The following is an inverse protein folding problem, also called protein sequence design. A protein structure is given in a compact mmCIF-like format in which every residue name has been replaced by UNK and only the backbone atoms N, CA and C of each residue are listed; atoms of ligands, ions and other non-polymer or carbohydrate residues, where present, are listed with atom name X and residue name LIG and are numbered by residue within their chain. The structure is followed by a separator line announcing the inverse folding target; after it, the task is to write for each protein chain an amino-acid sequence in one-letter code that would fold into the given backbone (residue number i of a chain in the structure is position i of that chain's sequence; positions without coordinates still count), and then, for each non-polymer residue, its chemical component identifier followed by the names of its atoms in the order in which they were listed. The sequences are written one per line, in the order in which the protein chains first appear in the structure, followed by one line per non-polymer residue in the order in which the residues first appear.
data_IF_402488504106
#
_entry.id   IF_402488504106
#
_cell.length_a   1.000
_cell.length_b   1.000
_cell.length_c   1.000
_cell.angle_alpha   90.00
_cell.angle_beta   90.00
_cell.angle_gamma   90.00
#
_symmetry.space_group_name_H-M   'P 1'
#
loop_
_entity.id
_entity.type
_entity.pdbx_description
1 polymer ?
#
# COMPACT_ATOMS: atom_id res chain seq x y z
N UNK A 1 3.58 60.36 32.57
CA UNK A 1 3.89 59.14 31.56
C UNK A 1 3.67 57.75 31.93
N UNK A 2 2.69 57.18 31.54
CA UNK A 2 3.14 55.28 31.94
C UNK A 2 1.69 54.78 31.09
N UNK A 3 1.81 54.78 30.19
CA UNK A 3 0.90 53.70 29.14
C UNK A 3 1.18 52.17 29.59
N UNK A 4 0.86 51.32 30.05
CA UNK A 4 1.00 49.89 30.67
C UNK A 4 0.02 49.57 29.16
N UNK A 5 1.04 49.45 28.41
CA UNK A 5 0.03 48.43 26.68
C UNK A 5 0.71 47.17 27.54
N UNK A 6 -0.74 46.84 27.44
CA UNK A 6 -1.06 45.07 28.04
C UNK A 6 -0.92 44.67 26.93
N UNK A 7 -0.29 44.23 26.02
CA UNK A 7 -0.23 43.09 24.95
C UNK A 7 -1.09 42.03 25.47
N UNK A 8 -2.19 41.72 25.59
CA UNK A 8 -2.95 40.28 25.30
C UNK A 8 -1.71 39.53 24.24
N UNK A 9 -1.12 38.89 24.55
CA UNK A 9 -0.66 37.52 23.54
C UNK A 9 -1.82 37.19 22.57
N UNK A 10 -1.26 37.28 21.67
CA UNK A 10 -2.21 36.74 20.80
C UNK A 10 -2.02 34.99 21.10
N UNK A 11 -3.24 34.38 21.34
CA UNK A 11 -3.25 32.92 21.38
C UNK A 11 -2.90 32.17 20.02
N UNK A 12 -1.90 31.88 19.84
CA UNK A 12 -1.77 31.25 18.55
C UNK A 12 -2.64 30.28 18.30
N UNK A 13 -4.06 29.78 17.78
CA UNK A 13 -4.69 28.49 17.82
C UNK A 13 -3.69 28.28 16.33
N UNK A 14 -2.23 27.67 16.64
CA UNK A 14 -2.36 26.93 16.38
C UNK A 14 -3.43 25.23 15.96
N UNK A 15 -3.98 24.82 14.73
CA UNK A 15 -4.13 23.69 14.43
C UNK A 15 -2.60 22.60 15.32
N UNK A 16 -3.27 22.15 15.91
CA UNK A 16 -2.69 20.98 16.78
C UNK A 16 -3.01 19.84 16.01
N UNK A 17 -2.34 19.46 15.05
CA UNK A 17 -2.53 17.83 14.87
C UNK A 17 -2.12 17.09 15.09
N UNK A 18 -2.51 16.64 16.75
CA UNK A 18 -1.96 15.82 18.22
C UNK A 18 -0.69 16.46 18.52
N UNK A 19 0.91 16.56 18.31
CA UNK A 19 1.35 16.82 18.69
C UNK A 19 2.43 18.24 17.58
N UNK A 20 2.35 18.18 16.73
CA UNK A 20 2.83 19.09 15.87
C UNK A 20 1.56 20.73 15.46
N UNK A 21 2.35 21.74 15.86
CA UNK A 21 2.26 22.75 15.66
C UNK A 21 1.74 23.24 14.04
N UNK A 22 1.62 24.23 13.18
CA UNK A 22 1.72 24.61 12.45
C UNK A 22 2.85 24.94 11.53
N UNK A 23 4.02 24.86 12.24
CA UNK A 23 5.17 24.90 11.88
C UNK A 23 5.85 24.01 11.52
N UNK A 24 5.51 23.10 12.33
CA UNK A 24 6.19 22.02 12.00
C UNK A 24 5.52 21.11 10.81
N UNK A 25 4.41 21.08 10.84
CA UNK A 25 3.96 20.46 9.78
C UNK A 25 4.11 20.77 8.15
N UNK A 26 4.76 22.52 8.32
CA UNK A 26 5.25 23.21 7.27
C UNK A 26 6.67 22.89 6.85
N UNK A 27 7.65 23.05 8.17
CA UNK A 27 8.75 22.00 8.07
C UNK A 27 9.05 20.52 7.76
N UNK A 28 7.57 19.55 8.26
CA UNK A 28 7.85 17.95 7.61
C UNK A 28 7.31 18.09 6.09
N UNK A 29 6.63 18.90 5.48
CA UNK A 29 6.24 18.79 3.95
C UNK A 29 7.12 19.43 3.17
N UNK A 30 8.21 20.46 3.82
CA UNK A 30 8.93 20.86 3.29
C UNK A 30 10.79 19.98 2.50
N UNK A 31 10.57 19.24 3.78
CA UNK A 31 11.65 18.85 4.47
C UNK A 31 11.74 17.09 4.14
N UNK A 32 11.06 16.12 5.25
CA UNK A 32 11.12 15.03 5.20
C UNK A 32 9.77 14.28 4.48
N UNK A 33 8.81 15.16 4.27
CA UNK A 33 7.49 14.06 3.03
C UNK A 33 7.72 15.46 1.87
N UNK A 34 9.08 15.56 1.22
CA UNK A 34 8.79 16.53 0.22
C UNK A 34 8.09 15.73 -0.81
N UNK A 35 7.26 16.28 -1.87
CA UNK A 35 7.11 15.60 -3.15
C UNK A 35 5.68 15.35 -2.74
N UNK A 36 5.16 14.76 -1.66
CA UNK A 36 3.69 14.29 -1.51
C UNK A 36 2.51 15.60 -1.55
N UNK A 37 1.50 14.99 -2.09
CA UNK A 37 0.30 15.67 -2.35
C UNK A 37 -0.40 15.88 -1.23
N UNK A 38 -0.86 17.18 -0.96
CA UNK A 38 -2.11 17.46 0.35
C UNK A 38 -2.49 16.25 0.98
N UNK A 39 -3.51 14.96 0.42
CA UNK A 39 -3.88 13.79 0.88
C UNK A 39 -2.77 13.04 1.24
N UNK A 40 -1.89 13.10 0.41
CA UNK A 40 -0.82 11.68 1.14
C UNK A 40 -0.10 12.78 2.26
N UNK A 41 0.47 13.69 2.06
CA UNK A 41 0.83 14.51 3.56
C UNK A 41 0.27 14.26 4.98
N UNK A 42 -1.49 14.46 4.25
CA UNK A 42 -2.50 14.34 5.87
C UNK A 42 -1.89 12.79 6.26
N UNK A 43 -1.76 11.88 5.02
CA UNK A 43 -2.34 10.45 5.54
C UNK A 43 -0.92 9.78 6.22
N UNK A 44 0.01 10.99 6.05
CA UNK A 44 1.45 10.58 6.43
C UNK A 44 1.84 11.11 7.87
N UNK A 45 1.17 12.30 8.25
CA UNK A 45 1.06 13.44 9.81
C UNK A 45 0.01 12.08 10.63
N UNK A 46 -1.07 11.88 9.84
CA UNK A 46 -1.93 10.99 10.45
C UNK A 46 -1.31 9.48 11.10
N UNK A 47 -0.69 8.99 10.13
CA UNK A 47 -0.17 7.80 10.53
C UNK A 47 1.17 7.88 11.63
N UNK A 48 2.26 9.31 11.79
CA UNK A 48 2.84 9.22 12.78
C UNK A 48 2.31 9.45 14.15
N UNK A 49 1.00 10.29 14.20
CA UNK A 49 0.37 11.04 15.36
C UNK A 49 -0.33 9.36 15.87
N UNK A 50 -1.03 8.57 15.04
CA UNK A 50 -2.13 7.28 15.80
C UNK A 50 -0.86 6.63 16.33
N UNK A 51 0.52 5.85 14.96
CA UNK A 51 1.42 5.27 15.92
C UNK A 51 2.40 5.74 16.94
N UNK A 52 2.49 7.35 17.03
CA UNK A 52 3.47 7.50 17.85
C UNK A 52 4.91 7.62 17.64
N UNK A 53 5.32 7.63 16.16
CA UNK A 53 6.76 7.55 15.74
C UNK A 53 6.50 8.96 15.43
N UNK A 54 8.25 9.57 15.28
CA UNK A 54 9.01 10.19 14.96
C UNK A 54 9.46 10.60 13.89
N UNK A 55 8.78 11.55 12.78
CA UNK A 55 9.79 11.73 11.62
C UNK A 55 10.92 12.52 11.78
N UNK A 56 11.39 13.08 12.57
CA UNK A 56 12.33 14.01 13.39
C UNK A 56 13.42 13.62 13.96
N UNK A 57 13.19 12.43 14.27
CA UNK A 57 14.17 11.25 14.88
C UNK A 57 14.51 10.46 13.70
N UNK A 58 13.85 10.53 12.37
CA UNK A 58 14.33 9.35 11.66
C UNK A 58 13.44 7.99 12.06
N UNK A 59 12.61 8.12 12.72
CA UNK A 59 11.89 6.61 13.45
C UNK A 59 11.06 6.32 12.32
N UNK A 60 10.61 7.46 10.94
CA UNK A 60 9.50 6.90 10.45
C UNK A 60 9.72 7.89 8.55
N UNK A 61 10.05 7.54 7.19
CA UNK A 61 9.95 7.65 6.32
C UNK A 61 9.03 7.97 5.48
N UNK A 62 8.63 9.19 4.53
CA UNK A 62 7.99 9.35 3.74
C UNK A 62 8.56 9.63 2.39
N UNK A 63 9.02 8.92 1.87
CA UNK A 63 9.37 8.74 -0.09
C UNK A 63 8.54 8.70 -0.61
N UNK A 64 8.61 9.73 -1.66
CA UNK A 64 7.73 10.08 -3.25
C UNK A 64 8.86 9.70 -4.21
N UNK A 65 7.78 8.49 -4.90
CA UNK A 65 9.00 7.71 -6.22
C UNK A 65 7.96 8.53 -7.42
N UNK A 66 8.81 8.61 -8.17
CA UNK A 66 7.69 8.74 -9.83
C UNK A 66 8.15 7.15 -10.32
N UNK A 67 6.67 6.98 -10.20
CA UNK A 67 6.00 5.29 -10.81
C UNK A 67 6.14 5.90 -12.33
N UNK A 68 5.51 4.76 -12.87
CA UNK A 68 4.84 5.04 -14.33
C UNK A 68 3.11 6.00 -14.43
N UNK A 69 2.37 5.81 -13.76
CA UNK A 69 1.05 6.58 -13.20
C UNK A 69 1.56 8.04 -12.75
N UNK A 70 2.92 8.55 -12.55
CA UNK A 70 3.26 9.32 -11.38
C UNK A 70 3.41 9.36 -10.13
N UNK A 71 3.48 10.29 -9.47
CA UNK A 71 4.48 10.64 -8.42
C UNK A 71 3.37 9.04 -6.90
N UNK A 72 4.13 8.37 -6.38
CA UNK A 72 3.64 7.36 -6.01
C UNK A 72 4.21 7.53 -4.09
N UNK A 73 3.76 7.46 -3.43
CA UNK A 73 4.59 7.79 -1.76
C UNK A 73 4.60 6.41 -1.27
N UNK A 74 5.25 6.33 -0.53
CA UNK A 74 6.00 5.03 0.34
C UNK A 74 6.00 5.34 1.57
N UNK A 75 5.41 5.08 2.74
CA UNK A 75 5.87 4.92 4.13
C UNK A 75 6.73 3.61 4.02
N UNK A 76 8.16 4.31 5.13
CA UNK A 76 8.80 2.93 5.82
C UNK A 76 9.33 3.21 7.12
N UNK A 77 9.32 2.80 7.68
CA UNK A 77 9.67 2.65 9.60
C UNK A 77 11.19 2.09 9.57
N UNK A 78 11.95 3.06 10.54
CA UNK A 78 13.46 2.72 10.28
C UNK A 78 13.37 1.67 11.67
N UNK A 79 14.21 1.14 11.77
CA UNK A 79 14.66 -0.28 12.81
C UNK A 79 14.52 0.76 14.26
N UNK A 80 15.01 1.81 14.20
CA UNK A 80 14.93 2.69 15.42
C UNK A 80 13.44 3.63 15.57
N UNK A 81 12.56 3.13 14.85
CA UNK A 81 11.21 3.43 15.15
C UNK A 81 10.29 2.03 15.73
N UNK A 82 10.68 0.84 14.80
CA UNK A 82 10.25 -0.20 15.39
C UNK A 82 10.67 -0.48 16.99
N UNK A 83 12.02 -0.37 17.16
CA UNK A 83 12.43 -0.24 18.59
C UNK A 83 11.68 0.64 19.56
N UNK A 84 11.72 1.96 19.04
CA UNK A 84 10.99 2.83 20.06
C UNK A 84 9.33 2.32 20.30
N UNK A 85 8.79 1.77 19.07
CA UNK A 85 7.26 1.46 19.76
C UNK A 85 7.33 0.09 20.78
N UNK A 86 8.38 -1.12 20.28
CA UNK A 86 8.27 -2.22 21.63
C UNK A 86 8.88 -1.47 22.72
N UNK A 87 9.35 -0.42 22.71
CA UNK A 87 9.87 0.39 24.54
C UNK A 87 8.63 0.89 24.91
N UNK A 88 7.50 0.96 24.29
CA UNK A 88 6.67 1.48 24.75
C UNK A 88 5.62 0.10 25.65
N UNK A 89 6.26 -0.56 25.36
CA UNK A 89 5.58 -1.96 25.90
C UNK A 89 5.90 -2.44 27.51
N UNK A 90 4.71 -2.54 28.46
CA UNK A 90 5.45 -3.01 29.70
C UNK A 90 6.41 -3.91 29.85
N UNK A 91 5.85 -4.67 29.01
CA UNK A 91 6.95 -5.70 29.31
C UNK A 91 8.25 -6.07 28.36
N UNK A 92 8.88 -4.85 27.86
CA UNK A 92 9.92 -4.88 27.05
C UNK A 92 11.21 -5.26 27.58
N UNK A 93 12.06 -6.31 27.21
CA UNK A 93 13.05 -6.77 27.98
C UNK A 93 14.27 -6.77 26.91
N UNK A 94 14.45 -6.20 25.77
CA UNK A 94 15.58 -5.66 24.85
C UNK A 94 15.28 -6.83 23.46
N UNK A 95 16.88 -6.85 23.19
CA UNK A 95 16.89 -7.87 22.19
C UNK A 95 18.48 -8.00 22.15
N UNK A 96 18.33 -9.20 21.46
CA UNK A 96 19.86 -9.24 20.45
C UNK A 96 19.98 -9.31 19.24
N UNK A 97 20.79 -8.46 18.54
CA UNK A 97 21.00 -9.16 17.05
C UNK A 97 22.18 -9.35 16.42
N UNK A 98 22.71 -9.93 15.53
CA UNK A 98 23.93 -9.63 14.94
C UNK A 98 23.86 -10.25 13.32
N UNK A 99 24.45 -10.16 12.79
CA UNK A 99 25.03 -11.21 11.68
C UNK A 99 25.72 -12.23 12.08
N UNK A 100 25.07 -13.37 10.94
CA UNK A 100 25.95 -14.49 10.66
C UNK A 100 27.31 -15.05 9.42
N UNK A 101 28.11 -15.20 9.65
CA UNK A 101 29.31 -15.18 8.62
C UNK A 101 29.73 -16.59 8.56
N UNK A 102 30.30 -16.65 7.06
CA UNK A 102 30.75 -18.36 7.26
C UNK A 102 31.84 -19.07 7.88
N UNK A 103 32.10 -18.01 8.72
CA UNK A 103 33.11 -19.50 9.77
C UNK A 103 32.49 -18.77 11.16
N UNK A 104 31.65 -18.47 11.33
CA UNK A 104 31.13 -18.23 12.76
C UNK A 104 30.44 -19.78 12.99
N UNK A 105 31.16 -19.94 14.76
CA UNK A 105 30.01 -21.30 14.93
C UNK A 105 28.57 -20.87 15.95
N UNK A 106 27.78 -20.94 14.74
CA UNK A 106 26.46 -20.78 15.00
C UNK A 106 25.42 -21.79 15.08
N UNK A 107 25.10 -22.08 16.31
CA UNK A 107 23.65 -23.12 16.68
C UNK A 107 22.57 -22.07 17.09
N UNK A 108 20.99 -22.81 16.55
CA UNK A 108 19.96 -21.58 17.18
C UNK A 108 19.22 -23.02 17.36
N UNK A 109 18.44 -23.17 18.57
CA UNK A 109 17.07 -23.69 18.76
C UNK A 109 16.24 -22.92 18.77
N UNK A 110 15.15 -23.32 17.56
CA UNK A 110 14.25 -22.04 17.14
C UNK A 110 13.15 -22.18 18.15
N UNK A 111 12.61 -23.35 18.73
CA UNK A 111 11.73 -23.29 19.21
C UNK A 111 11.89 -22.65 20.87
N UNK A 112 12.95 -22.51 21.43
CA UNK A 112 13.41 -21.61 22.85
C UNK A 112 13.55 -20.80 22.57
N UNK A 113 14.19 -20.10 21.16
CA UNK A 113 15.04 -18.63 21.21
C UNK A 113 16.03 -18.52 21.45
N UNK A 114 16.86 -19.82 21.93
CA UNK A 114 18.55 -19.92 22.50
C UNK A 114 19.03 -19.98 21.20
N UNK A 115 20.23 -18.94 21.66
CA UNK A 115 21.32 -19.20 20.13
C UNK A 115 22.73 -19.19 21.02
N UNK A 116 23.47 -20.23 20.23
CA UNK A 116 24.94 -20.47 20.71
C UNK A 116 26.04 -19.37 19.27
N UNK A 117 26.03 -18.50 19.79
CA UNK A 117 27.19 -17.75 18.80
C UNK A 117 28.45 -17.12 19.03
N UNK A 118 29.50 -17.72 18.24
CA UNK A 118 30.66 -17.09 18.18
C UNK A 118 31.59 -16.90 17.24
N UNK A 119 31.72 -15.74 17.35
CA UNK A 119 32.40 -15.36 16.04
C UNK A 119 33.65 -15.16 15.20
N UNK A 120 34.16 -15.63 14.40
CA UNK A 120 35.77 -15.66 14.43
C UNK A 120 35.98 -14.20 13.82
N UNK A 121 36.21 -13.35 15.25
CA UNK A 121 36.72 -12.03 14.60
C UNK A 121 37.57 -11.85 13.63
N UNK A 122 38.63 -12.62 13.85
CA UNK A 122 39.89 -12.74 13.06
C UNK A 122 39.38 -12.76 10.93
N UNK A 123 38.70 -13.65 10.96
CA UNK A 123 38.33 -14.52 9.90
C UNK A 123 36.89 -14.72 9.84
N UNK A 124 36.21 -13.68 9.85
CA UNK A 124 34.18 -13.87 9.74
C UNK A 124 33.99 -14.68 8.22
N UNK A 125 34.55 -14.46 7.07
CA UNK A 125 34.38 -14.88 5.92
C UNK A 125 33.19 -13.81 5.46
N UNK A 126 32.11 -14.62 4.61
CA UNK A 126 31.23 -13.86 3.83
C UNK A 126 30.16 -14.09 4.59
N UNK A 127 28.58 -13.15 5.31
CA UNK A 127 27.78 -12.89 5.49
C UNK A 127 26.97 -13.56 4.59
N UNK A 128 26.24 -14.72 5.41
CA UNK A 128 25.15 -15.59 4.95
C UNK A 128 23.80 -15.36 5.78
N UNK A 129 23.91 -14.89 6.85
CA UNK A 129 22.76 -14.54 7.09
C UNK A 129 22.49 -13.54 8.71
N UNK A 130 21.71 -13.23 9.26
CA UNK A 130 21.27 -12.55 10.58
C UNK A 130 20.48 -13.22 11.61
N UNK A 131 20.24 -12.96 12.85
CA UNK A 131 19.34 -13.18 13.62
C UNK A 131 19.09 -12.27 14.73
N UNK A 132 17.82 -11.74 15.14
CA UNK A 132 17.68 -11.27 16.18
C UNK A 132 16.75 -12.34 17.19
N UNK A 133 16.76 -11.52 18.49
CA UNK A 133 16.36 -12.71 19.50
C UNK A 133 15.65 -11.35 20.52
N UNK A 134 14.29 -11.40 20.04
CA UNK A 134 13.13 -10.26 20.93
C UNK A 134 13.37 -11.02 21.85
N UNK A 135 13.09 -10.09 23.49
CA UNK A 135 12.59 -10.52 24.81
C UNK A 135 11.72 -9.80 25.36
N UNK A 136 10.82 -10.57 25.83
CA UNK A 136 9.50 -10.06 26.14
C UNK A 136 9.36 -10.88 28.03
N UNK A 137 8.89 -9.81 29.24
CA UNK A 137 8.33 -10.80 30.01
C UNK A 137 7.48 -12.08 30.41
N UNK A 138 6.54 -11.43 29.82
CA UNK A 138 5.34 -12.48 29.60
C UNK A 138 4.74 -13.45 28.18
N UNK A 139 5.78 -13.47 27.70
CA UNK A 139 6.08 -14.21 26.70
C UNK A 139 7.28 -15.25 26.15
N UNK A 140 7.49 -15.80 25.60
CA UNK A 140 8.53 -16.57 25.08
C UNK A 140 9.41 -15.73 24.17
N UNK A 141 10.91 -16.13 24.21
CA UNK A 141 11.90 -15.82 23.22
C UNK A 141 10.88 -15.78 21.81
N UNK A 142 11.12 -15.03 21.03
CA UNK A 142 10.78 -14.44 19.71
C UNK A 142 12.20 -14.66 18.89
N UNK A 143 12.91 -15.92 18.53
CA UNK A 143 14.11 -15.70 17.47
C UNK A 143 13.91 -16.12 16.24
N UNK A 144 14.35 -14.89 14.92
CA UNK A 144 14.04 -14.57 13.79
C UNK A 144 15.32 -14.60 13.30
N UNK A 145 15.36 -15.60 12.71
CA UNK A 145 16.82 -15.98 11.39
C UNK A 145 16.36 -15.31 10.13
N UNK A 146 17.13 -14.54 9.51
CA UNK A 146 17.24 -14.07 7.79
C UNK A 146 17.90 -14.91 7.43
N UNK A 147 18.23 -15.08 6.50
CA UNK A 147 19.00 -15.89 5.25
C UNK A 147 19.23 -15.24 4.06
N UNK A 148 20.99 -15.34 3.96
CA UNK A 148 20.81 -14.58 2.56
C UNK A 148 20.44 -15.09 1.13
N UNK A 149 19.92 -16.26 1.17
CA UNK A 149 18.86 -16.99 0.12
C UNK A 149 17.71 -16.21 0.08
N UNK A 150 16.67 -15.77 1.50
CA UNK A 150 15.63 -15.10 1.70
C UNK A 150 15.46 -13.58 1.21
N UNK A 151 16.54 -12.95 1.13
CA UNK A 151 16.67 -11.08 0.62
C UNK A 151 17.22 -10.75 -0.43
N UNK A 152 17.70 -12.47 -1.52
CA UNK A 152 18.40 -11.65 -2.55
C UNK A 152 17.79 -10.77 -3.56
N UNK A 153 15.77 -10.99 -3.38
CA UNK A 153 15.51 -10.02 -4.85
C UNK A 153 15.22 -8.88 -4.10
N UNK A 154 15.52 -8.56 -2.98
CA UNK A 154 16.47 -7.12 -2.26
C UNK A 154 17.58 -6.64 -2.57
N UNK A 155 18.79 -7.37 -3.12
CA UNK A 155 19.63 -7.23 -3.33
C UNK A 155 19.85 -7.11 -5.22
N UNK A 156 19.10 -7.40 -5.71
CA UNK A 156 18.92 -7.46 -7.19
C UNK A 156 18.13 -6.20 -7.39
N UNK A 157 16.90 -6.05 -6.29
CA UNK A 157 15.84 -5.05 -6.80
C UNK A 157 16.62 -3.21 -6.67
N UNK A 158 15.54 -2.13 -6.38
CA UNK A 158 15.69 -1.35 -6.68
C UNK A 158 16.55 -0.60 -5.92
N UNK A 159 16.66 -0.88 -4.42
CA UNK A 159 17.65 -0.51 -3.55
C UNK A 159 18.89 -1.32 -3.61
N UNK A 160 19.36 -2.15 -4.70
CA UNK A 160 20.34 -3.45 -5.17
C UNK A 160 21.74 -2.46 -4.32
N UNK A 161 22.43 -1.38 -4.61
CA UNK A 161 23.58 -0.71 -4.11
C UNK A 161 23.62 -0.32 -2.83
N UNK A 162 22.76 0.05 -2.19
CA UNK A 162 22.41 0.15 -1.01
C UNK A 162 22.66 -1.41 0.07
N UNK A 163 21.86 -2.18 -0.72
CA UNK A 163 22.16 -3.40 -0.23
C UNK A 163 23.51 -4.11 -0.33
N UNK A 164 24.49 -4.20 -1.43
CA UNK A 164 25.54 -4.36 -1.37
C UNK A 164 26.82 -3.79 -0.60
N UNK A 165 26.79 -2.25 -0.68
CA UNK A 165 27.19 -1.23 -0.04
C UNK A 165 27.14 -1.50 1.88
N UNK A 166 25.97 -2.06 1.91
CA UNK A 166 25.33 -1.72 3.34
C UNK A 166 25.03 -3.12 4.11
N UNK A 167 25.32 -4.06 3.15
CA UNK A 167 24.60 -5.80 3.71
C UNK A 167 24.70 -6.26 4.85
N UNK A 168 25.71 -6.24 5.89
CA UNK A 168 25.66 -6.40 6.99
C UNK A 168 24.58 -5.80 8.28
N UNK A 169 24.82 -4.81 8.21
CA UNK A 169 23.47 -3.86 8.53
C UNK A 169 22.08 -3.62 8.33
N UNK A 170 21.77 -3.99 6.57
CA UNK A 170 20.63 -4.17 6.13
C UNK A 170 20.16 -5.31 6.70
N UNK A 171 20.65 -6.30 6.28
CA UNK A 171 20.06 -7.85 6.66
C UNK A 171 19.92 -8.17 8.30
N UNK A 172 20.91 -7.43 9.55
CA UNK A 172 20.52 -6.79 10.80
C UNK A 172 19.55 -6.89 10.95
N UNK A 173 19.29 -5.16 10.36
CA UNK A 173 17.98 -4.52 10.35
C UNK A 173 16.32 -5.04 9.98
N UNK A 174 16.52 -6.32 8.76
CA UNK A 174 15.22 -7.16 8.55
C UNK A 174 15.59 -8.07 9.68
N UNK A 175 15.94 -8.63 10.29
CA UNK A 175 15.84 -9.39 11.26
C UNK A 175 15.28 -8.89 12.45
N UNK A 176 15.71 -7.56 12.49
CA UNK A 176 15.50 -6.97 14.02
C UNK A 176 13.70 -6.37 13.57
N UNK A 177 13.54 -6.25 12.42
CA UNK A 177 12.14 -5.61 12.22
C UNK A 177 10.92 -6.83 12.21
N UNK A 178 11.42 -8.36 11.75
CA UNK A 178 10.76 -9.36 11.66
C UNK A 178 10.26 -10.04 13.22
N UNK A 179 11.37 -9.91 14.00
CA UNK A 179 11.66 -10.29 15.44
C UNK A 179 10.66 -9.58 15.78
N UNK A 180 10.35 -8.30 15.90
CA UNK A 180 10.26 -7.05 16.61
C UNK A 180 8.42 -6.84 16.28
N UNK A 181 8.10 -7.24 14.95
CA UNK A 181 6.98 -7.43 14.63
C UNK A 181 5.75 -8.32 14.85
N UNK A 182 6.81 -9.58 15.48
CA UNK A 182 6.44 -11.02 15.49
C UNK A 182 6.15 -10.86 17.39
N UNK A 183 7.34 -10.24 18.20
CA UNK A 183 6.94 -10.06 19.45
C UNK A 183 6.01 -9.04 20.10
N UNK A 184 5.72 -8.10 19.15
CA UNK A 184 5.43 -7.03 20.40
C UNK A 184 4.06 -6.54 19.12
N UNK A 185 4.00 -7.35 18.08
CA UNK A 185 2.76 -6.75 17.09
C UNK A 185 2.41 -6.05 16.72
N UNK A 186 3.48 -5.29 16.00
CA UNK A 186 4.12 -4.22 15.83
C UNK A 186 3.43 -3.84 14.13
N UNK A 187 2.07 -3.70 13.70
CA UNK A 187 1.68 -3.32 12.32
C UNK A 187 1.54 -2.11 12.05
N UNK A 188 2.04 -1.35 11.13
CA UNK A 188 1.69 -0.03 10.79
C UNK A 188 1.68 -0.65 9.12
N UNK A 189 1.35 0.02 8.45
CA UNK A 189 1.01 0.06 6.74
C UNK A 189 2.61 0.52 6.27
N UNK A 190 3.91 -0.57 6.06
CA UNK A 190 4.82 -0.07 5.33
C UNK A 190 4.61 -0.84 4.14
N UNK A 191 4.75 0.00 3.09
CA UNK A 191 5.15 -0.29 1.86
C UNK A 191 6.62 -1.22 1.31
N UNK A 192 6.17 -2.52 1.74
CA UNK A 192 7.13 -3.24 1.75
C UNK A 192 7.37 -3.79 0.55
N UNK A 193 8.57 -3.71 -0.28
CA UNK A 193 8.26 -3.95 -1.79
C UNK A 193 8.58 -5.10 -2.33
N UNK A 194 7.21 -6.04 -1.82
CA UNK A 194 7.02 -7.69 -2.25
C UNK A 194 7.13 -7.64 -3.71
N UNK A 195 8.62 -8.45 -3.86
CA UNK A 195 8.51 -8.96 -4.99
C UNK A 195 7.16 -10.21 -4.83
N UNK A 196 6.19 -10.23 -5.14
CA UNK A 196 4.91 -11.08 -5.34
C UNK A 196 4.16 -10.41 -6.96
N UNK A 197 4.03 -11.57 -7.60
CA UNK A 197 2.80 -11.42 -8.69
C UNK A 197 1.64 -11.21 -8.18
N UNK A 198 1.36 -9.74 -8.39
CA UNK A 198 -0.03 -9.67 -8.07
C UNK A 198 -1.10 -11.24 -8.51
N UNK A 199 -1.06 -12.36 -8.04
CA UNK A 199 -2.12 -13.15 -8.35
C UNK A 199 -3.30 -12.70 -7.49
N UNK A 200 -4.62 -11.82 -7.94
CA UNK A 200 -5.61 -11.10 -7.00
C UNK A 200 -6.52 -12.82 -7.21
N UNK A 201 -6.54 -13.23 -5.59
CA UNK A 201 -7.27 -14.21 -5.67
C UNK A 201 -8.26 -13.52 -5.10
N UNK A 202 -9.34 -13.80 -5.87
CA UNK A 202 -11.23 -12.93 -5.28
C UNK A 202 -11.48 -13.80 -4.19
N UNK A 203 -11.33 -13.29 -3.18
CA UNK A 203 -11.96 -13.94 -1.88
C UNK A 203 -13.68 -13.53 -2.26
N UNK A 204 -14.56 -14.56 -2.18
CA UNK A 204 -15.79 -14.35 -2.75
C UNK A 204 -16.63 -14.29 -0.90
N UNK A 205 -16.80 -12.70 -0.59
CA UNK A 205 -17.26 -12.21 0.35
C UNK A 205 -18.94 -12.85 0.58
N UNK A 206 -19.10 -14.48 1.13
CA UNK A 206 -20.46 -14.88 1.53
C UNK A 206 -21.50 -13.73 2.07
N UNK A 207 -21.95 -12.94 1.25
CA UNK A 207 -23.62 -12.60 2.14
C UNK A 207 -24.41 -13.67 3.21
N UNK A 208 -24.62 -13.50 4.42
CA UNK A 208 -25.14 -14.23 5.43
C UNK A 208 -26.16 -13.56 5.56
N UNK A 209 -27.30 -13.37 4.74
CA UNK A 209 -28.47 -12.60 5.08
C UNK A 209 -29.65 -13.84 5.47
N UNK A 210 -30.42 -13.32 6.88
CA UNK A 210 -31.40 -14.37 7.59
C UNK A 210 -32.10 -13.56 6.30
N UNK A 211 -33.38 -15.03 6.27
CA UNK A 211 -34.64 -14.13 5.32
C UNK A 211 -35.68 -13.62 6.31
N UNK A 212 -36.17 -12.80 5.77
CA UNK A 212 -37.80 -12.28 5.74
C UNK A 212 -38.23 -11.37 4.67
N UNK A 213 -39.63 -11.39 4.69
CA UNK A 213 -40.03 -11.50 2.96
C UNK A 213 -40.18 -9.16 3.09
N UNK A 214 -40.76 -9.08 1.76
CA UNK A 214 -40.79 -7.64 1.17
C UNK A 214 -42.08 -6.86 1.86
N UNK A 215 -42.06 -5.54 1.67
CA UNK A 215 -42.93 -4.35 1.97
C UNK A 215 -41.44 -3.11 1.27
N UNK A 216 -42.76 -2.02 0.55
CA UNK A 216 -42.20 -1.59 -0.94
C UNK A 216 -42.03 0.08 -0.56
N UNK A 217 -41.10 0.38 -0.72
CA UNK A 217 -40.61 1.49 -1.34
C UNK A 217 -40.74 2.68 -0.64
N UNK A 218 -39.95 3.63 -0.19
CA UNK A 218 -39.75 5.36 -0.23
C UNK A 218 -38.17 5.69 -0.43
N UNK A 219 -37.78 7.21 -1.20
CA UNK A 219 -36.80 7.10 -2.14
C UNK A 219 -36.10 8.09 -1.40
N UNK A 220 -35.01 7.83 -1.70
CA UNK A 220 -33.60 9.04 -1.84
C UNK A 220 -33.35 9.79 -0.42
N UNK A 221 -32.23 10.67 -0.93
CA UNK A 221 -30.79 10.03 -1.37
C UNK A 221 -29.49 10.09 -0.61
N UNK A 222 -28.67 9.94 -0.95
CA UNK A 222 -27.31 10.51 -1.33
C UNK A 222 -26.21 9.71 -2.01
N UNK A 223 -25.32 10.49 -2.75
CA UNK A 223 -24.02 9.74 -3.24
C UNK A 223 -23.02 9.46 -3.14
N UNK A 224 -22.28 8.49 -3.38
CA UNK A 224 -20.60 8.47 -3.80
C UNK A 224 -20.33 7.68 -5.08
N UNK A 225 -19.62 8.66 -6.10
CA UNK A 225 -18.74 8.18 -6.72
C UNK A 225 -17.55 6.98 -6.48
N UNK A 226 -17.32 6.44 -7.67
CA UNK A 226 -15.81 5.50 -7.28
C UNK A 226 -16.04 4.11 -7.16
N UNK A 227 -17.56 3.63 -7.66
CA UNK A 227 -17.72 2.04 -8.41
C UNK A 227 -18.10 1.69 -9.48
N UNK A 228 -18.16 2.81 -10.15
CA UNK A 228 -19.14 2.62 -11.43
C UNK A 228 -19.04 2.12 -12.69
N UNK A 229 -17.60 2.76 -12.82
CA UNK A 229 -16.74 2.32 -14.25
C UNK A 229 -16.92 0.85 -14.96
N UNK A 230 -16.34 0.10 -13.95
CA UNK A 230 -16.02 -1.38 -14.22
C UNK A 230 -17.84 -2.16 -14.52
N UNK A 231 -18.67 -1.95 -13.39
CA UNK A 231 -20.12 -2.03 -13.62
C UNK A 231 -21.30 -1.77 -14.72
N UNK A 232 -20.20 -0.24 -15.50
CA UNK A 232 -21.06 0.32 -16.31
C UNK A 232 -20.14 -0.24 -18.07
N UNK A 233 -19.03 -0.65 -17.57
CA UNK A 233 -18.55 -1.04 -18.97
C UNK A 233 -19.09 -2.29 -19.42
N UNK A 234 -19.76 -3.36 -18.55
CA UNK A 234 -19.98 -4.66 -18.24
C UNK A 234 -21.79 -4.51 -18.81
N UNK A 235 -22.04 -3.84 -18.41
CA UNK A 235 -23.66 -3.30 -18.92
C UNK A 235 -23.98 -2.98 -20.22
N UNK A 236 -22.90 -2.07 -20.35
CA UNK A 236 -22.80 -1.53 -21.82
C UNK A 236 -22.51 -2.44 -23.15
N UNK A 237 -21.26 -3.19 -22.32
CA UNK A 237 -21.12 -4.77 -22.95
C UNK A 237 -22.26 -5.65 -23.51
N UNK A 238 -23.21 -5.67 -22.45
CA UNK A 238 -24.47 -6.90 -22.55
C UNK A 238 -25.34 -6.06 -23.61
N UNK A 239 -25.45 -4.65 -23.63
CA UNK A 239 -26.63 -4.20 -24.28
C UNK A 239 -25.79 -4.09 -26.19
N UNK A 240 -24.93 -4.05 -25.94
CA UNK A 240 -23.99 -4.34 -27.30
C UNK A 240 -24.12 -5.21 -28.22
N UNK A 241 -24.31 -6.69 -27.39
CA UNK A 241 -24.54 -7.84 -27.59
C UNK A 241 -25.72 -8.23 -27.87
N UNK A 242 -26.91 -7.35 -27.13
CA UNK A 242 -28.47 -7.37 -27.60
C UNK A 242 -28.52 -6.71 -28.97
N UNK A 243 -27.78 -5.63 -28.94
CA UNK A 243 -28.34 -4.91 -30.11
C UNK A 243 -28.04 -5.82 -31.67
N UNK A 244 -26.37 -6.53 -31.30
CA UNK A 244 -25.84 -6.90 -32.35
C UNK A 244 -27.00 -8.24 -33.23
N UNK A 245 -27.76 -8.98 -31.70
CA UNK A 245 -28.56 -9.96 -32.16
C UNK A 245 -30.12 -9.21 -32.50
N UNK A 246 -30.50 -8.03 -32.59
CA UNK A 246 -31.35 -7.62 -33.53
C UNK A 246 -30.99 -7.17 -34.62
N UNK A 247 -29.93 -6.66 -34.94
CA UNK A 247 -29.51 -6.57 -36.53
C UNK A 247 -29.02 -7.67 -37.06
N UNK A 248 -29.29 -8.95 -36.48
CA UNK A 248 -29.27 -10.43 -37.15
C UNK A 248 -27.74 -10.50 -37.43
N UNK A 249 -26.39 -9.62 -36.70
CA UNK A 249 -25.22 -9.49 -36.85
C UNK A 249 -24.62 -11.05 -35.75
N UNK A 250 -24.30 -12.14 -36.06
CA UNK A 250 -23.89 -13.20 -35.17
C UNK A 250 -22.76 -13.80 -35.45
N UNK A 251 -21.90 -13.47 -36.53
CA UNK A 251 -20.52 -13.64 -36.37
C UNK A 251 -19.24 -13.21 -35.79
N UNK A 252 -18.73 -13.26 -34.88
CA UNK A 252 -17.72 -12.77 -34.26
C UNK A 252 -16.68 -11.62 -35.01
N UNK A 253 -16.38 -12.34 -36.36
CA UNK A 253 -15.64 -11.75 -37.80
C UNK A 253 -16.33 -10.54 -38.12
N UNK A 254 -18.13 -10.50 -37.80
CA UNK A 254 -18.84 -9.59 -39.00
C UNK A 254 -19.22 -8.53 -37.90
N UNK A 255 -19.50 -8.84 -36.13
CA UNK A 255 -19.29 -7.94 -35.22
C UNK A 255 -17.73 -7.04 -35.10
N UNK A 256 -16.92 -7.81 -35.62
CA UNK A 256 -15.66 -6.66 -35.66
C UNK A 256 -15.71 -5.58 -36.66
N UNK A 257 -15.79 -6.09 -37.42
CA UNK A 257 -15.78 -5.11 -39.04
C UNK A 257 -17.02 -4.35 -38.81
N UNK A 258 -18.15 -4.38 -38.34
CA UNK A 258 -19.24 -3.28 -37.66
C UNK A 258 -18.99 -2.18 -37.18
N UNK A 259 -17.75 -2.77 -35.94
CA UNK A 259 -17.25 -2.26 -34.63
C UNK A 259 -16.51 -0.76 -35.23
N UNK A 260 -15.67 -1.67 -36.36
CA UNK A 260 -14.56 -0.53 -37.16
C UNK A 260 -15.08 0.36 -38.05
N UNK A 261 -15.63 0.34 -38.95
CA UNK A 261 -16.68 0.53 -39.37
C UNK A 261 -17.09 1.86 -38.81
N UNK A 262 -17.89 1.76 -37.38
CA UNK A 262 -19.26 2.53 -36.92
C UNK A 262 -18.70 3.25 -35.73
N UNK A 263 -17.74 2.69 -35.16
CA UNK A 263 -17.03 3.16 -34.24
C UNK A 263 -15.84 3.75 -33.95
N UNK A 264 -15.41 5.05 -34.30
CA UNK A 264 -14.75 6.11 -34.24
C UNK A 264 -13.26 6.41 -33.46
N UNK A 265 -13.06 5.18 -32.76
CA UNK A 265 -11.69 5.16 -31.89
C UNK A 265 -10.12 6.01 -32.18
N UNK A 266 -10.16 6.68 -31.12
CA UNK A 266 -8.36 7.50 -31.44
C UNK A 266 -7.27 6.34 -30.85
N UNK A 267 -7.71 5.01 -30.18
CA UNK A 267 -6.71 4.34 -29.62
C UNK A 267 -6.88 2.69 -29.67
N UNK A 268 -6.51 2.15 -29.45
CA UNK A 268 -6.06 0.02 -29.19
C UNK A 268 -7.58 0.24 -28.37
N UNK A 269 -8.25 1.14 -27.63
CA UNK A 269 -9.29 0.22 -27.00
C UNK A 269 -10.56 1.60 -26.66
N UNK A 270 -12.03 0.87 -26.95
CA UNK A 270 -12.49 2.22 -27.22
C UNK A 270 -13.27 2.91 -25.47
N UNK A 271 -13.21 3.83 -24.65
CA UNK A 271 -13.48 4.55 -24.07
C UNK A 271 -15.27 4.13 -23.64
N UNK A 272 -15.54 4.43 -22.94
CA UNK A 272 -16.90 4.53 -22.11
C UNK A 272 -17.87 5.29 -23.38
N UNK A 273 -17.43 6.58 -23.28
CA UNK A 273 -18.13 7.81 -24.10
C UNK A 273 -17.94 7.69 -25.71
N UNK A 274 -17.26 6.44 -26.29
CA UNK A 274 -17.58 5.98 -27.48
C UNK A 274 -18.41 4.88 -27.85
N UNK A 275 -18.51 3.74 -26.92
CA UNK A 275 -19.28 3.07 -26.82
C UNK A 275 -20.80 3.18 -26.60
N UNK A 276 -21.07 4.62 -25.47
CA UNK A 276 -22.52 4.96 -25.60
C UNK A 276 -23.04 5.42 -26.89
N UNK A 277 -21.78 5.98 -27.40
CA UNK A 277 -21.66 6.62 -29.23
C UNK A 277 -22.05 6.08 -30.40
N UNK A 278 -21.92 4.76 -29.90
CA UNK A 278 -21.81 3.67 -30.54
C UNK A 278 -23.16 2.83 -30.93
N UNK A 279 -23.21 2.53 -29.33
CA UNK A 279 -24.79 1.87 -29.31
C UNK A 279 -26.10 2.90 -29.64
N UNK A 280 -25.64 4.29 -29.82
CA UNK A 280 -27.03 5.10 -30.53
C UNK A 280 -27.33 4.91 -31.55
N UNK A 281 -25.88 4.46 -32.78
CA UNK A 281 -25.99 4.34 -33.84
C UNK A 281 -26.56 3.26 -34.73
N UNK A 282 -26.14 1.70 -33.52
CA UNK A 282 -26.94 0.79 -33.45
C UNK A 282 -28.36 0.77 -33.32
N UNK A 283 -28.61 1.94 -32.58
CA UNK A 283 -30.20 1.75 -32.06
C UNK A 283 -30.43 2.67 -33.50
N UNK A 284 -30.10 3.49 -34.10
CA UNK A 284 -30.41 3.99 -35.79
C UNK A 284 -30.66 3.45 -36.86
N UNK A 285 -29.44 2.31 -36.83
CA UNK A 285 -29.63 1.01 -37.77
C UNK A 285 -31.03 0.36 -37.17
N UNK A 286 -31.26 -0.19 -36.24
CA UNK A 286 -32.50 -1.04 -35.82
C UNK A 286 -33.58 -0.28 -35.90
N UNK A 287 -34.03 0.78 -35.98
CA UNK A 287 -35.07 1.82 -35.95
C UNK A 287 -35.02 2.07 -37.84
N UNK A 288 -34.01 2.25 -38.83
CA UNK A 288 -34.19 2.24 -39.99
C UNK A 288 -34.09 1.15 -40.37
N UNK A 289 -33.84 -0.50 -39.88
CA UNK A 289 -34.27 -1.17 -40.16
C UNK A 289 -35.87 -2.14 -40.20
N UNK A 290 -36.34 -1.06 -39.14
CA UNK A 290 -37.88 -1.56 -38.54
C UNK A 290 -38.73 -0.77 -39.72
N UNK A 291 -38.35 0.61 -39.89
CA UNK A 291 -38.82 1.33 -40.93
C UNK A 291 -39.24 0.80 -42.42
N UNK A 292 -38.19 -0.38 -43.11
CA UNK A 292 -38.02 -0.42 -44.35
C UNK A 292 -38.76 -1.49 -44.51
N UNK A 293 -39.74 -1.67 -43.51
CA UNK A 293 -40.72 -3.22 -43.55
C UNK A 293 -41.76 -2.69 -44.75
N UNK A 294 -42.11 -3.31 -45.67
CA UNK A 294 -43.32 -2.41 -46.53
C UNK A 294 -44.37 -3.12 -45.72
N UNK A 295 -45.71 -2.28 -45.64
CA UNK A 295 -46.53 -2.70 -45.56
C UNK A 295 -47.76 -3.77 -46.42
#
# INVERSE_FOLDING_TARGET
MSNSNNQLQAINEEVVVGSYTQKHLDTLKSTIAKGTSNEQFALFVQTCVRTGLDPFLNQIFCIVYNGKDGPVMSMQIAVEGIVALAKKHPQYKGFIASEIRANDLFKAKMHTGEVEHEPDVMNPGETIGAYCIAYREDAPNILVIVRRDQIEHLVKGRNGQMWKDYFDDMIVKHAIKRAFKRQYGIEVSEDEPTAAPAENSPYERRDITPETPPTPAITQPETTDGGTEESEKQKLKAEMKQKYKQLGITDKEAMGAHMQEFCKTKGSEPTIAEIKGYLKIMDLQIQAAADDLPV
#
